data_IF_029844146348
#
_entry.id   IF_029844146348
#
_cell.length_a   1.000
_cell.length_b   1.000
_cell.length_c   1.000
_cell.angle_alpha   90.00
_cell.angle_beta   90.00
_cell.angle_gamma   90.00
#
_symmetry.space_group_name_H-M   'P 1'
#
loop_
_entity.id
_entity.type
_entity.pdbx_description
1 polymer ?
#
# COMPACT_ATOMS: atom_id res chain seq x y z
N UNK A 1 -1.90 -4.29 -11.84
CA UNK A 1 -0.84 -2.96 -10.80
C UNK A 1 0.39 -3.91 -10.94
N UNK A 2 2.16 -3.69 -10.74
CA UNK A 2 3.01 -4.61 -11.15
C UNK A 2 3.07 -4.18 -9.22
N UNK A 3 4.34 -5.26 -9.13
CA UNK A 3 4.73 -4.99 -7.85
C UNK A 3 6.22 -4.14 -8.15
N UNK A 4 6.87 -3.41 -8.96
CA UNK A 4 7.57 -2.33 -8.99
C UNK A 4 6.78 -1.33 -8.97
N UNK A 5 5.79 -0.82 -9.61
CA UNK A 5 4.61 0.41 -9.27
C UNK A 5 4.55 0.77 -8.00
N UNK A 6 4.42 -0.42 -7.47
CA UNK A 6 4.00 -0.31 -5.46
C UNK A 6 5.39 0.06 -4.98
N UNK A 7 6.41 -0.68 -5.32
CA UNK A 7 8.14 -0.70 -5.27
C UNK A 7 8.24 1.25 -5.09
N UNK A 8 7.82 1.69 -6.59
CA UNK A 8 8.22 2.72 -6.66
C UNK A 8 7.50 4.20 -5.53
N UNK A 9 6.52 3.53 -5.19
CA UNK A 9 5.27 4.42 -4.78
C UNK A 9 5.86 4.49 -2.97
N UNK A 10 6.64 3.48 -2.47
CA UNK A 10 7.13 3.28 -1.56
C UNK A 10 8.10 4.20 -1.00
N UNK A 11 9.22 4.55 -2.48
CA UNK A 11 10.41 4.79 -2.55
C UNK A 11 10.15 6.65 -3.00
N UNK A 12 9.30 6.92 -2.60
CA UNK A 12 8.98 8.43 -4.00
C UNK A 12 9.19 9.26 -2.32
N UNK A 13 10.11 10.17 -3.41
CA UNK A 13 10.47 11.32 -2.38
C UNK A 13 10.03 12.69 -2.74
N UNK A 14 8.91 13.82 -2.55
CA UNK A 14 8.11 13.14 -1.53
C UNK A 14 7.73 12.50 -1.19
N UNK A 15 7.31 11.07 -0.30
CA UNK A 15 6.14 9.99 -0.39
C UNK A 15 4.76 11.02 -0.31
N UNK A 16 3.86 10.02 -0.94
CA UNK A 16 2.54 10.81 -1.11
C UNK A 16 1.89 9.68 -0.70
N UNK A 17 0.71 9.91 0.83
CA UNK A 17 0.41 8.81 1.30
C UNK A 17 -0.62 8.42 -0.16
N UNK A 18 -1.12 6.83 0.07
CA UNK A 18 -2.44 6.13 -0.93
C UNK A 18 -2.62 4.92 -0.12
N UNK A 19 -3.88 4.22 -0.63
CA UNK A 19 -4.25 3.01 -0.10
C UNK A 19 -4.52 2.44 -1.85
N UNK A 20 -4.48 0.91 -1.27
CA UNK A 20 -4.39 -0.39 -2.01
C UNK A 20 -5.85 -0.72 -1.73
N UNK A 21 -6.51 -0.81 -3.26
CA UNK A 21 -7.57 -1.95 -3.14
C UNK A 21 -7.72 -3.13 -3.69
N UNK A 22 -8.26 -3.98 -2.86
CA UNK A 22 -8.15 -5.64 -3.25
C UNK A 22 -9.71 -5.96 -4.08
N UNK A 23 -9.82 -6.71 -4.57
CA UNK A 23 -10.79 -7.08 -5.58
C UNK A 23 -11.98 -8.10 -4.88
N UNK A 24 -11.13 -8.92 -3.76
CA UNK A 24 -12.00 -9.62 -3.52
C UNK A 24 -12.93 -9.40 -2.37
N UNK A 25 -12.43 -8.55 -1.45
CA UNK A 25 -12.19 -7.85 -0.03
C UNK A 25 -13.56 -6.62 -0.34
N UNK A 26 -13.60 -5.59 -1.66
CA UNK A 26 -14.52 -4.38 -1.88
C UNK A 26 -13.85 -3.99 -0.54
N UNK A 27 -12.43 -3.99 0.19
CA UNK A 27 -11.57 -3.15 1.15
C UNK A 27 -10.37 -2.37 0.35
N UNK A 28 -10.57 -1.49 1.50
CA UNK A 28 -9.08 -0.45 0.96
C UNK A 28 -8.11 -0.60 2.03
N UNK A 29 -6.68 -0.47 2.18
CA UNK A 29 -5.90 -0.67 3.13
C UNK A 29 -4.75 0.63 2.53
N UNK A 30 -4.85 1.10 3.78
CA UNK A 30 -4.43 2.74 4.15
C UNK A 30 -2.62 2.48 4.38
N UNK A 31 -1.84 3.17 3.78
CA UNK A 31 -0.54 3.54 3.83
C UNK A 31 -0.69 4.71 3.78
N UNK A 32 -0.35 5.32 5.41
CA UNK A 32 -0.46 6.96 5.48
C UNK A 32 1.11 7.24 5.56
N UNK A 33 2.31 6.28 5.90
CA UNK A 33 3.62 6.27 5.83
C UNK A 33 4.69 5.34 4.95
N UNK A 34 5.69 5.61 4.45
CA UNK A 34 5.99 4.06 4.05
C UNK A 34 6.53 3.21 5.26
N UNK A 35 6.83 3.83 5.89
CA UNK A 35 7.20 2.76 7.23
C UNK A 35 5.91 1.76 7.56
N UNK A 36 4.62 2.16 7.61
CA UNK A 36 3.90 1.27 7.06
C UNK A 36 3.42 -0.15 6.62
N UNK A 37 4.58 0.09 5.23
CA UNK A 37 4.19 -1.02 3.99
C UNK A 37 5.59 -0.86 3.98
N UNK A 38 5.91 -2.72 3.73
CA UNK A 38 6.92 -3.35 2.93
C UNK A 38 6.33 -4.37 1.63
N UNK A 39 7.25 -4.21 0.86
CA UNK A 39 7.14 -5.23 -0.17
C UNK A 39 8.16 -6.53 0.36
N UNK A 40 7.96 -7.57 -0.14
CA UNK A 40 8.46 -8.95 0.48
C UNK A 40 9.80 -9.07 -0.71
N UNK A 41 10.58 -9.64 -0.49
CA UNK A 41 12.11 -10.36 -1.24
C UNK A 41 11.61 -10.53 -2.63
N UNK A 42 10.71 -11.00 -3.44
CA UNK A 42 9.82 -11.50 -4.40
C UNK A 42 9.11 -10.60 -5.32
N UNK A 43 9.28 -9.23 -4.22
CA UNK A 43 7.68 -8.38 -4.73
C UNK A 43 6.13 -8.74 -4.53
N UNK A 44 5.81 -10.01 -4.61
CA UNK A 44 4.51 -11.09 -4.77
C UNK A 44 3.62 -10.59 -3.67
N UNK A 45 4.21 -10.17 -2.14
CA UNK A 45 3.28 -9.62 -1.15
C UNK A 45 3.69 -8.68 -0.56
N UNK A 46 2.45 -7.32 -0.72
CA UNK A 46 2.77 -6.38 0.36
C UNK A 46 2.14 -6.60 1.70
N UNK A 47 2.93 -6.11 2.87
CA UNK A 47 2.90 -6.32 4.23
C UNK A 47 2.43 -4.85 4.73
N UNK A 48 1.05 -4.79 4.89
CA UNK A 48 0.55 -3.28 5.09
C UNK A 48 0.50 -3.63 6.75
N UNK A 49 0.84 -2.73 7.66
CA UNK A 49 0.68 -2.32 9.18
C UNK A 49 -0.67 -1.96 9.45
N UNK A 50 -1.24 -2.33 10.83
CA UNK A 50 -2.21 -2.06 11.13
C UNK A 50 -2.22 -0.46 11.66
N UNK A 51 -3.00 -0.01 11.76
CA UNK A 51 -2.86 1.30 12.44
C UNK A 51 -3.56 1.47 13.74
N UNK A 52 -4.56 0.36 13.79
CA UNK A 52 -5.90 -0.04 15.27
C UNK A 52 -5.15 -1.27 16.04
N UNK A 53 -4.05 -2.24 15.16
CA UNK A 53 -3.60 -2.80 16.27
C UNK A 53 -2.25 -3.68 15.92
N UNK A 54 -1.52 -4.10 16.81
CA UNK A 54 -0.20 -4.85 16.22
C UNK A 54 -0.48 -5.92 15.92
N UNK A 55 -0.66 -5.68 14.59
CA UNK A 55 -0.98 -6.99 13.50
C UNK A 55 -1.06 -6.18 12.53
N UNK A 56 -0.32 -6.86 11.01
CA UNK A 56 -0.29 -6.61 9.70
C UNK A 56 -1.21 -7.37 8.51
N UNK A 57 -1.58 -6.99 7.56
CA UNK A 57 -2.33 -7.47 6.62
C UNK A 57 -1.13 -7.81 5.81
N UNK A 58 -1.60 -9.21 4.71
CA UNK A 58 -0.59 -9.65 3.92
C UNK A 58 -1.67 -9.56 2.54
N UNK A 59 -1.24 -8.95 1.79
CA UNK A 59 -2.19 -8.32 0.42
C UNK A 59 -1.15 -9.22 -0.66
N UNK A 60 -1.35 -10.22 -1.61
CA UNK A 60 -0.65 -10.62 -2.44
C UNK A 60 -0.90 -9.51 -3.88
N UNK A 61 0.28 -8.89 -4.11
CA UNK A 61 0.03 -8.10 -5.03
C UNK A 61 -0.73 -8.27 -6.51
N UNK A 62 -0.90 -9.26 -7.25
CA UNK A 62 -1.83 -9.61 -8.35
C UNK A 62 -3.60 -9.40 -7.78
N UNK A 63 -3.90 -9.10 -6.92
CA UNK A 63 -4.89 -8.73 -5.79
C UNK A 63 -5.53 -7.31 -5.93
N UNK A 64 -4.47 -6.38 -5.94
CA UNK A 64 -4.26 -5.38 -6.13
C UNK A 64 -4.96 -4.61 -7.63
N UNK A 65 -6.32 -4.07 -7.24
CA UNK A 65 -6.66 -3.42 -8.51
C UNK A 65 -6.63 -2.31 -8.67
N UNK A 66 -6.83 -1.37 -8.03
CA UNK A 66 -6.17 -0.02 -8.07
C UNK A 66 -5.60 0.76 -6.88
N UNK A 67 -5.08 1.33 -7.12
CA UNK A 67 -4.20 2.21 -6.31
C UNK A 67 -4.73 4.02 -6.07
N UNK A 68 -5.28 4.21 -5.01
CA UNK A 68 -5.19 5.74 -5.14
C UNK A 68 -4.90 6.72 -3.70
N UNK A 69 -4.16 8.34 -4.09
CA UNK A 69 -3.74 8.62 -3.72
C UNK A 69 -4.23 9.32 -2.74
N UNK A 70 -4.11 9.53 -1.37
CA UNK A 70 -4.24 10.70 -0.69
C UNK A 70 -4.42 12.55 -1.68
N UNK A 71 -5.37 13.09 -1.56
CA UNK A 71 -5.13 13.96 -2.19
C UNK A 71 -4.39 14.94 -1.07
N UNK A 72 -3.06 15.03 -1.51
CA UNK A 72 -2.52 16.12 -1.20
C UNK A 72 -3.40 17.28 -0.16
N UNK A 73 -3.52 17.35 1.32
CA UNK A 73 -4.42 18.45 1.81
C UNK A 73 -3.21 19.29 1.90
N UNK A 74 -3.13 20.32 1.26
CA UNK A 74 -2.21 21.53 1.03
C UNK A 74 -2.92 22.40 2.28
N UNK A 75 -2.41 23.08 3.16
CA UNK A 75 -3.56 23.58 4.32
C UNK A 75 -2.87 25.22 3.60
#
# INVERSE_FOLDING_TARGET
MTPDQIKDLLHATPFVPFSVYVAAEQKAYEIPHPDFAMLTHKNGVLIVARTDADAAHHISVPLITRIEMAESTSP
#
